data_IF_618802732921
#
_entry.id   IF_618802732921
#
_cell.length_a   1.000
_cell.length_b   1.000
_cell.length_c   1.000
_cell.angle_alpha   90.00
_cell.angle_beta   90.00
_cell.angle_gamma   90.00
#
_symmetry.space_group_name_H-M   'P 1'
#
loop_
_entity.id
_entity.type
_entity.pdbx_description
1 polymer ?
#
# COMPACT_ATOMS: atom_id res chain seq x y z
N UNK A 1 28.98 -20.92 -14.05
CA UNK A 1 27.30 -21.19 -13.50
C UNK A 1 27.62 -19.47 -13.08
N UNK A 2 26.06 -19.56 -13.47
CA UNK A 2 25.93 -17.89 -12.84
C UNK A 2 25.57 -17.61 -11.98
N UNK A 3 26.10 -17.02 -10.82
CA UNK A 3 25.76 -16.48 -9.55
C UNK A 3 24.67 -15.52 -9.95
N UNK A 4 23.22 -16.52 -9.46
CA UNK A 4 22.06 -15.46 -9.50
C UNK A 4 22.08 -14.71 -8.71
N UNK A 5 22.73 -13.50 -7.69
CA UNK A 5 22.82 -13.06 -7.03
C UNK A 5 20.99 -12.86 -6.64
N UNK A 6 21.13 -13.36 -4.92
CA UNK A 6 19.79 -13.38 -4.90
C UNK A 6 19.62 -11.76 -4.14
N UNK A 7 18.83 -10.86 -5.19
CA UNK A 7 18.72 -10.09 -5.04
C UNK A 7 18.03 -10.34 -3.72
N UNK A 8 18.29 -9.70 -2.50
CA UNK A 8 17.52 -9.64 -1.15
C UNK A 8 16.15 -9.30 -1.67
N UNK A 9 15.15 -9.83 -1.49
CA UNK A 9 13.39 -8.95 -1.88
C UNK A 9 13.29 -8.37 -0.29
N UNK A 10 13.80 -8.30 0.25
CA UNK A 10 14.09 -6.96 1.39
C UNK A 10 14.56 -5.93 0.49
N UNK A 11 15.43 -5.37 -0.46
CA UNK A 11 16.06 -4.63 -0.90
C UNK A 11 14.74 -3.91 -2.20
N UNK A 12 14.08 -4.91 -2.86
CA UNK A 12 12.85 -4.06 -3.48
C UNK A 12 11.77 -3.20 -3.07
N UNK A 13 11.45 -4.19 -1.91
CA UNK A 13 10.26 -3.14 -0.94
C UNK A 13 10.92 -2.38 0.67
N UNK A 14 12.34 -2.12 0.67
CA UNK A 14 12.88 -1.39 1.08
C UNK A 14 12.99 0.28 0.48
N UNK A 15 12.51 0.25 -0.35
CA UNK A 15 12.53 1.84 -0.64
C UNK A 15 11.04 2.50 -0.44
N UNK A 16 9.74 1.42 -0.61
CA UNK A 16 8.40 1.93 -0.59
C UNK A 16 7.87 2.01 0.81
N UNK A 17 8.23 0.84 1.07
CA UNK A 17 7.91 0.31 2.58
C UNK A 17 9.08 -0.34 3.68
N UNK A 18 9.64 1.29 3.96
CA UNK A 18 9.94 1.03 5.42
C UNK A 18 9.16 1.24 6.50
N UNK A 19 8.69 0.07 6.80
CA UNK A 19 7.75 -0.78 7.76
C UNK A 19 7.98 0.54 9.27
N UNK A 20 7.54 1.54 8.86
CA UNK A 20 7.35 2.24 9.72
C UNK A 20 6.32 2.17 10.76
N UNK A 21 6.66 0.72 11.62
CA UNK A 21 6.13 0.55 13.19
C UNK A 21 4.88 1.29 13.38
N UNK A 22 5.40 2.56 13.70
CA UNK A 22 4.33 3.82 14.23
C UNK A 22 3.71 5.22 13.64
N UNK A 23 3.84 5.07 12.25
CA UNK A 23 3.41 6.42 11.41
C UNK A 23 1.78 6.26 11.07
N UNK A 24 1.31 5.62 12.27
CA UNK A 24 -0.34 6.07 12.43
C UNK A 24 -0.72 7.85 12.67
N UNK A 25 0.09 8.98 13.42
CA UNK A 25 -0.22 9.69 14.02
C UNK A 25 -0.57 11.02 13.54
N UNK A 26 -0.01 11.14 12.37
CA UNK A 26 0.05 12.38 11.56
C UNK A 26 -1.08 12.79 10.82
N UNK A 27 -1.79 11.65 10.00
CA UNK A 27 -2.90 11.84 9.23
C UNK A 27 -3.90 12.07 9.50
N UNK A 28 -4.02 12.44 10.71
CA UNK A 28 -5.70 12.89 11.31
C UNK A 28 -6.26 14.40 10.72
N UNK A 29 -5.35 14.94 10.27
CA UNK A 29 -6.02 16.17 10.00
C UNK A 29 -7.17 16.66 8.78
N UNK A 30 -8.26 16.87 8.86
CA UNK A 30 -9.59 17.23 7.91
C UNK A 30 -9.43 16.59 6.13
N UNK A 31 -9.42 15.12 6.57
CA UNK A 31 -9.49 14.93 4.71
C UNK A 31 -10.35 14.18 4.29
N UNK A 32 -10.91 15.17 2.83
CA UNK A 32 -12.08 14.72 2.19
C UNK A 32 -11.59 13.21 1.75
N UNK A 33 -12.99 12.71 1.50
CA UNK A 33 -12.82 11.45 0.94
C UNK A 33 -13.28 11.63 -0.48
N UNK A 34 -12.15 11.54 -1.52
CA UNK A 34 -12.37 11.20 -2.43
C UNK A 34 -12.66 10.14 -3.44
N UNK A 35 -13.51 9.78 -4.07
CA UNK A 35 -13.87 8.71 -4.76
C UNK A 35 -13.14 8.83 -6.18
N UNK A 36 -12.00 8.99 -6.06
CA UNK A 36 -11.68 8.78 -7.74
C UNK A 36 -11.33 6.92 -7.93
N UNK A 37 -12.44 7.14 -9.29
CA UNK A 37 -12.50 5.80 -9.36
C UNK A 37 -10.88 4.95 -9.98
N UNK A 38 -10.49 4.40 -9.22
CA UNK A 38 -9.15 4.26 -9.34
C UNK A 38 -9.27 2.62 -9.54
N UNK A 39 -9.30 2.10 -11.23
CA UNK A 39 -9.34 0.46 -11.10
C UNK A 39 -8.32 -0.15 -11.28
N UNK A 40 -9.00 -0.76 -10.07
CA UNK A 40 -8.20 -2.93 -9.99
C UNK A 40 -7.05 -2.58 -9.30
N UNK A 41 -6.59 -3.34 -8.42
CA UNK A 41 -5.65 -4.62 -7.68
C UNK A 41 -5.44 -5.35 -8.91
N UNK A 42 -4.21 -4.79 -9.98
CA UNK A 42 -3.59 -6.08 -10.59
C UNK A 42 -2.83 -7.19 -9.80
N UNK A 43 -2.48 -6.78 -9.10
CA UNK A 43 -1.73 -8.32 -7.41
C UNK A 43 -2.90 -8.82 -7.06
N UNK A 44 -4.30 -8.82 -7.58
CA UNK A 44 -5.29 -9.38 -6.80
C UNK A 44 -5.88 -10.43 -8.10
N UNK A 45 -5.71 -11.69 -7.42
CA UNK A 45 -6.34 -12.53 -8.81
C UNK A 45 -7.13 -13.23 -8.28
N UNK A 46 -8.34 -13.50 -8.21
CA UNK A 46 -9.42 -14.70 -7.77
C UNK A 46 -9.29 -14.56 -6.26
N UNK A 47 -8.98 -13.56 -5.51
CA UNK A 47 -9.22 -12.89 -4.35
C UNK A 47 -7.70 -13.36 -3.46
N UNK A 48 -6.73 -13.90 -4.28
CA UNK A 48 -5.46 -14.12 -4.11
C UNK A 48 -4.55 -12.52 -4.31
N UNK A 49 -3.96 -12.43 -3.27
CA UNK A 49 -2.72 -10.95 -3.27
C UNK A 49 -1.35 -11.61 -3.79
N UNK A 50 -1.29 -11.23 -4.61
CA UNK A 50 0.62 -11.09 -4.99
C UNK A 50 1.24 -9.87 -4.36
N UNK A 51 1.76 -10.12 -3.22
CA UNK A 51 2.50 -8.72 -2.25
C UNK A 51 3.46 -8.13 -3.22
N UNK A 52 4.64 -9.53 -4.04
CA UNK A 52 5.20 -8.82 -5.37
C UNK A 52 4.91 -7.81 -6.30
N UNK A 53 3.34 -7.45 -6.38
CA UNK A 53 3.02 -6.51 -7.12
C UNK A 53 2.35 -5.83 -6.83
N UNK A 54 2.24 -5.27 -5.41
CA UNK A 54 1.64 -4.51 -4.59
C UNK A 54 2.20 -3.25 -5.06
N UNK A 55 3.39 -2.76 -5.07
CA UNK A 55 4.12 -1.71 -5.55
C UNK A 55 3.98 -1.37 -6.64
N UNK A 56 3.70 -2.41 -7.57
CA UNK A 56 2.99 -1.67 -8.97
C UNK A 56 1.73 -0.61 -8.90
N UNK A 57 0.68 -1.33 -7.91
CA UNK A 57 -0.55 -1.25 -7.80
C UNK A 57 -0.53 0.04 -7.04
N UNK A 58 0.49 0.25 -6.40
CA UNK A 58 0.45 1.78 -5.63
C UNK A 58 1.13 2.65 -6.42
N UNK A 59 1.76 2.37 -7.30
CA UNK A 59 2.78 3.22 -8.39
C UNK A 59 1.51 3.95 -9.52
N UNK A 60 0.58 3.02 -9.83
CA UNK A 60 -0.36 3.10 -10.98
C UNK A 60 -1.65 4.29 -10.09
N UNK A 61 -1.76 4.23 -8.62
CA UNK A 61 -2.78 4.80 -8.09
C UNK A 61 -1.74 6.91 -7.82
N UNK A 62 -0.99 6.09 -7.78
CA UNK A 62 -0.27 7.32 -7.45
C UNK A 62 -0.25 8.75 -8.86
N UNK A 63 0.40 7.91 -9.85
CA UNK A 63 0.48 8.06 -11.13
C UNK A 63 -0.53 8.89 -11.86
N UNK A 64 -2.32 8.31 -11.17
CA UNK A 64 -2.98 8.52 -11.62
C UNK A 64 -4.03 9.45 -10.86
N UNK A 65 -3.38 9.85 -9.35
CA UNK A 65 -3.83 11.22 -8.63
C UNK A 65 -2.75 12.18 -9.00
N UNK A 66 -1.38 11.72 -9.53
CA UNK A 66 -1.36 12.77 -9.89
C UNK A 66 -1.65 13.43 -11.55
N UNK A 67 -2.23 13.01 -12.48
CA UNK A 67 -2.85 12.81 -13.26
C UNK A 67 -4.14 14.27 -13.46
N UNK A 68 -4.59 13.86 -12.22
CA UNK A 68 -5.87 14.76 -11.56
C UNK A 68 -5.23 15.77 -11.37
N UNK A 69 -3.99 15.84 -10.90
CA UNK A 69 -3.71 17.49 -10.51
C UNK A 69 -3.32 17.68 -9.05
N UNK A 70 -3.20 16.70 -8.27
CA UNK A 70 -2.96 15.98 -6.87
C UNK A 70 -1.70 16.18 -6.58
N UNK A 71 -0.95 16.37 -5.61
CA UNK A 71 0.42 16.04 -5.01
C UNK A 71 0.09 14.75 -4.04
N UNK A 72 0.91 13.79 -4.35
CA UNK A 72 0.63 12.62 -3.21
C UNK A 72 1.45 13.03 -2.18
N UNK A 73 1.17 12.87 -1.09
CA UNK A 73 2.16 13.05 0.26
C UNK A 73 2.14 11.10 0.87
N UNK A 74 1.35 10.54 0.06
CA UNK A 74 2.12 8.89 1.06
C UNK A 74 0.85 8.15 -0.04
N UNK A 75 1.05 7.08 1.17
CA UNK A 75 0.20 5.62 1.37
C UNK A 75 0.26 4.93 2.82
N UNK A 76 -1.18 4.58 3.22
CA UNK A 76 -0.91 3.01 3.87
C UNK A 76 -1.45 2.13 2.79
N UNK A 77 -0.87 0.86 3.66
CA UNK A 77 -1.93 -0.41 3.13
C UNK A 77 -1.97 -1.00 4.27
N UNK A 78 -3.30 -1.33 4.37
CA UNK A 78 -4.04 -1.96 5.40
C UNK A 78 -4.05 -3.63 4.87
N UNK A 79 -3.45 -4.35 5.85
CA UNK A 79 -3.71 -6.08 5.38
C UNK A 79 -5.19 -6.42 6.73
N UNK A 80 -5.95 -6.70 6.38
CA UNK A 80 -7.05 -7.22 7.85
C UNK A 80 -7.47 -8.26 7.04
N UNK A 81 -6.91 -9.57 7.96
CA UNK A 81 -7.08 -11.31 7.86
C UNK A 81 -7.82 -11.87 8.27
N UNK A 82 -8.70 -10.88 9.35
CA UNK A 82 -9.71 -10.95 9.98
C UNK A 82 -11.06 -10.82 9.44
N UNK A 83 -11.21 -9.87 8.36
CA UNK A 83 -12.04 -9.16 7.24
C UNK A 83 -12.02 -9.75 5.62
N UNK A 84 -10.84 -10.54 5.50
CA UNK A 84 -10.65 -11.02 4.48
C UNK A 84 -10.28 -9.44 3.26
N UNK A 85 -9.85 -8.70 3.44
CA UNK A 85 -9.77 -7.05 3.04
C UNK A 85 -8.10 -6.93 2.95
N UNK A 86 -8.26 -5.97 1.81
CA UNK A 86 -7.00 -5.36 1.44
C UNK A 86 -7.75 -3.97 1.74
N UNK A 87 -6.99 -2.50 2.04
CA UNK A 87 -7.11 -1.14 1.66
C UNK A 87 -5.61 -0.58 1.40
N UNK A 88 -5.51 0.14 0.10
CA UNK A 88 -4.44 1.27 0.09
C UNK A 88 -5.18 2.48 0.14
N UNK A 89 -5.04 3.25 1.45
CA UNK A 89 -5.16 4.78 1.62
C UNK A 89 -4.38 5.70 1.28
N UNK A 90 -4.52 6.48 -0.16
CA UNK A 90 -3.80 7.30 -0.67
C UNK A 90 -3.69 8.56 -0.25
N UNK A 91 -2.66 9.69 0.31
CA UNK A 91 -3.15 10.74 0.93
C UNK A 91 -2.55 11.84 0.10
N UNK A 92 -3.23 12.82 -0.76
CA UNK A 92 -2.82 13.63 -1.53
C UNK A 92 -3.47 14.89 -1.47
N UNK A 93 -2.63 16.59 -2.04
CA UNK A 93 -3.39 17.73 -1.64
C UNK A 93 -3.52 18.27 -2.88
N UNK A 94 -4.39 19.13 -3.02
CA UNK A 94 -4.99 20.20 -3.94
C UNK A 94 -5.10 21.75 -3.51
N UNK A 95 -4.42 22.40 -4.01
CA UNK A 95 -4.24 23.82 -3.22
C UNK A 95 -4.13 23.49 -1.79
N UNK A 96 -4.96 24.53 -1.03
CA UNK A 96 -4.98 24.29 0.57
C UNK A 96 -5.73 22.97 1.19
N UNK A 97 -6.37 21.81 0.58
CA UNK A 97 -7.03 20.76 0.43
C UNK A 97 -6.12 19.21 0.64
N UNK A 98 -6.63 18.93 1.48
CA UNK A 98 -5.98 17.56 1.89
C UNK A 98 -7.35 16.38 2.00
N UNK A 99 -6.97 15.47 0.95
CA UNK A 99 -8.17 14.58 0.56
C UNK A 99 -7.07 13.10 0.82
N UNK A 100 -7.66 12.28 0.80
CA UNK A 100 -7.61 10.90 1.01
C UNK A 100 -8.85 9.86 0.02
N UNK A 101 -7.95 8.86 -1.22
CA UNK A 101 -8.61 8.12 -1.80
C UNK A 101 -8.44 6.79 -1.08
N UNK A 102 -9.25 5.99 -1.22
CA UNK A 102 -9.20 4.35 -0.38
C UNK A 102 -9.66 3.52 -1.66
N UNK A 103 -8.73 2.38 -2.04
CA UNK A 103 -8.82 1.78 -2.91
C UNK A 103 -9.15 0.21 -2.19
N UNK A 104 -10.03 -0.90 -1.96
CA UNK A 104 -10.23 -1.78 -1.31
C UNK A 104 -10.18 -3.05 -1.92
N UNK A 105 -9.91 -4.18 -1.75
CA UNK A 105 -10.28 -5.51 -2.40
C UNK A 105 -10.82 -6.43 -1.42
N UNK A 106 -11.36 -7.73 -1.66
CA UNK A 106 -11.54 -8.72 -1.02
C UNK A 106 -10.07 -9.47 -1.16
N UNK A 107 -9.19 -10.30 -0.20
CA UNK A 107 -8.33 -10.70 -0.25
C UNK A 107 -8.16 -12.13 0.97
N UNK A 108 -8.41 -13.11 0.44
CA UNK A 108 -7.88 -14.29 0.95
C UNK A 108 -6.76 -15.04 1.27
N UNK A 109 -6.29 -14.95 0.09
CA UNK A 109 -4.74 -16.06 -0.03
C UNK A 109 -3.99 -14.84 -0.20
N UNK A 110 -2.50 -14.56 0.56
CA UNK A 110 -1.55 -13.23 0.11
C UNK A 110 -0.40 -14.76 0.08
N UNK A 111 0.08 -14.45 -1.10
CA UNK A 111 1.46 -14.93 -1.69
C UNK A 111 2.91 -13.77 -1.70
N UNK A 112 3.44 -14.51 -1.67
CA UNK A 112 5.51 -13.89 -1.56
C UNK A 112 4.75 -13.06 -0.27
N UNK A 113 4.33 -12.82 0.66
CA UNK A 113 4.25 -11.98 1.70
C UNK A 113 5.76 -11.73 2.36
N UNK A 114 6.32 -10.94 2.48
CA UNK A 114 7.62 -10.64 3.51
C UNK A 114 7.18 -11.03 4.99
N UNK A 115 8.40 -11.99 5.23
CA UNK A 115 8.18 -12.65 6.82
C UNK A 115 7.71 -11.93 7.65
N UNK A 116 8.61 -10.51 8.44
CA UNK A 116 7.85 -9.40 9.13
C UNK A 116 6.19 -9.24 8.84
N UNK A 117 5.77 -9.11 7.85
CA UNK A 117 4.03 -8.66 7.51
C UNK A 117 3.61 -9.92 7.87
N UNK A 118 4.17 -11.08 7.52
CA UNK A 118 3.63 -12.34 7.95
C UNK A 118 3.41 -12.70 9.27
N UNK A 119 4.72 -12.31 10.06
CA UNK A 119 4.27 -12.61 11.73
C UNK A 119 3.21 -11.75 12.17
N UNK A 120 3.19 -10.41 11.77
CA UNK A 120 2.61 -9.20 12.29
C UNK A 120 0.91 -9.82 12.13
N UNK A 121 0.90 -10.30 11.14
CA UNK A 121 -0.32 -10.58 10.81
C UNK A 121 -0.92 -12.03 11.51
N UNK A 122 0.02 -12.44 11.94
CA UNK A 122 -0.34 -14.28 12.65
C UNK A 122 -0.35 -13.37 14.24
N UNK A 123 0.29 -12.37 14.21
CA UNK A 123 0.16 -12.46 15.87
C UNK A 123 -0.87 -11.25 16.55
N UNK A 124 -1.24 -10.35 15.53
CA UNK A 124 -2.20 -9.01 15.67
C UNK A 124 -3.81 -9.12 14.51
N UNK A 125 -3.85 -10.63 13.47
CA UNK A 125 -4.83 -10.54 12.59
C UNK A 125 -5.03 -9.59 11.50
N UNK A 126 -4.00 -8.23 11.71
CA UNK A 126 -4.01 -6.95 10.82
C UNK A 126 -2.48 -6.41 10.86
N UNK A 127 -1.92 -5.80 9.80
CA UNK A 127 -1.02 -4.89 9.72
C UNK A 127 -1.22 -3.72 8.75
N UNK A 128 -0.73 -3.17 9.47
CA UNK A 128 -0.81 -1.39 8.43
C UNK A 128 0.82 -1.21 8.33
N UNK A 129 1.00 -0.91 7.01
CA UNK A 129 2.00 -0.42 6.62
C UNK A 129 2.12 0.79 5.51
N UNK A 130 2.44 1.90 6.67
CA UNK A 130 2.51 3.60 6.00
C UNK A 130 4.14 3.45 5.00
N UNK A 131 3.84 3.71 4.06
CA UNK A 131 4.81 3.84 2.67
C UNK A 131 5.04 5.45 2.37
N UNK A 132 5.88 6.04 2.57
CA UNK A 132 6.24 7.29 2.12
C UNK A 132 7.51 7.25 1.09
N UNK A 133 7.20 7.98 0.12
CA UNK A 133 8.22 8.59 -0.92
C UNK A 133 9.11 10.03 -0.60
N UNK A 134 10.32 9.24 0.08
CA UNK A 134 11.42 10.47 0.16
C UNK A 134 11.39 11.19 -1.13
N UNK A 135 11.11 12.34 -1.16
CA UNK A 135 11.44 13.59 -2.27
C UNK A 135 13.24 13.38 -2.69
#
# INVERSE_FOLDING_TARGET
>A
MREIQQENLGDKFGKLFNTMKNASEKISQALQENDVDIDTFNSIEKETLNFDLLEKDIEKIHTRIEQDGYSVLGSRLVLDNEKDLIEIKTYSQKGEKSFVNTVSAKVKQVTNIPADILEEIKIKGRVEVSIKFDD
#
